data_IF_925579877869
#
_entry.id   IF_925579877869
#
_cell.length_a   1.000
_cell.length_b   1.000
_cell.length_c   1.000
_cell.angle_alpha   90.00
_cell.angle_beta   90.00
_cell.angle_gamma   90.00
#
_symmetry.space_group_name_H-M   'P 1'
#
loop_
_entity.id
_entity.type
_entity.pdbx_description
1 polymer ?
#
# COMPACT_ATOMS: atom_id res chain seq x y z
N UNK A 1 -33.75 38.31 -48.04
CA UNK A 1 -32.97 38.94 -46.98
C UNK A 1 -32.71 37.76 -46.17
N UNK A 2 -32.50 36.32 -46.77
CA UNK A 2 -31.44 35.48 -45.30
C UNK A 2 -30.16 35.09 -45.26
N UNK A 3 -29.88 36.20 -43.88
CA UNK A 3 -29.04 36.29 -43.06
C UNK A 3 -27.86 34.85 -42.89
N UNK A 4 -27.12 34.98 -43.37
CA UNK A 4 -26.01 33.96 -42.65
C UNK A 4 -25.75 34.41 -41.62
N UNK A 5 -26.35 33.21 -40.85
CA UNK A 5 -25.56 33.31 -39.52
C UNK A 5 -24.15 32.71 -39.41
N UNK A 6 -23.34 33.45 -38.78
CA UNK A 6 -21.46 33.04 -38.78
C UNK A 6 -21.33 31.33 -38.22
N UNK A 7 -20.67 30.71 -39.16
CA UNK A 7 -20.22 29.56 -38.40
C UNK A 7 -19.28 29.74 -37.46
N UNK A 8 -19.36 29.41 -36.38
CA UNK A 8 -18.57 29.14 -34.85
C UNK A 8 -17.19 29.25 -35.64
N UNK A 9 -16.42 29.93 -35.47
CA UNK A 9 -14.85 29.30 -35.27
C UNK A 9 -14.51 28.44 -34.26
N UNK A 10 -14.42 27.01 -34.95
CA UNK A 10 -13.97 25.99 -34.14
C UNK A 10 -12.62 26.11 -33.83
N UNK A 11 -12.30 26.46 -32.29
CA UNK A 11 -10.91 26.76 -31.91
C UNK A 11 -9.89 25.32 -31.71
N UNK A 12 -9.49 24.89 -32.81
CA UNK A 12 -8.55 23.50 -32.62
C UNK A 12 -7.80 23.20 -31.31
N UNK A 13 -7.26 24.18 -31.15
CA UNK A 13 -6.20 24.25 -29.59
C UNK A 13 -7.25 24.53 -28.50
N UNK A 14 -8.25 25.37 -28.17
CA UNK A 14 -9.00 25.16 -27.49
C UNK A 14 -9.74 23.55 -27.17
N UNK A 15 -9.94 22.73 -28.30
CA UNK A 15 -10.69 21.52 -28.88
C UNK A 15 -9.63 20.31 -27.86
N UNK A 16 -8.37 20.89 -28.61
CA UNK A 16 -7.54 19.68 -28.63
C UNK A 16 -6.55 19.23 -27.15
N UNK A 17 -6.13 20.39 -26.95
CA UNK A 17 -5.04 20.64 -25.71
C UNK A 17 -6.05 19.63 -24.14
N UNK A 18 -7.23 19.82 -23.93
CA UNK A 18 -7.43 19.18 -23.28
C UNK A 18 -7.67 17.46 -23.79
N UNK A 19 -7.71 17.41 -24.36
CA UNK A 19 -7.99 15.82 -24.73
C UNK A 19 -6.26 15.38 -25.00
N UNK A 20 -5.54 16.11 -25.44
CA UNK A 20 -3.88 15.92 -25.26
C UNK A 20 -3.12 15.32 -23.49
N UNK A 21 -4.19 16.44 -22.83
CA UNK A 21 -4.16 16.00 -21.28
C UNK A 21 -4.38 15.36 -20.80
N UNK A 22 -5.83 14.52 -21.25
CA UNK A 22 -6.46 13.88 -20.65
C UNK A 22 -5.50 12.24 -20.92
N UNK A 23 -5.63 11.98 -22.19
CA UNK A 23 -4.45 10.84 -22.40
C UNK A 23 -3.09 10.96 -21.93
N UNK A 24 -2.97 11.89 -22.15
CA UNK A 24 -0.83 12.09 -21.38
C UNK A 24 -1.28 12.18 -20.12
N UNK A 25 -2.26 12.30 -18.83
CA UNK A 25 -2.37 11.90 -17.47
C UNK A 25 -2.83 10.26 -17.55
N UNK A 26 -3.60 10.20 -18.03
CA UNK A 26 -4.03 9.07 -18.51
C UNK A 26 -3.18 7.73 -18.51
N UNK A 27 -1.82 7.84 -18.68
CA UNK A 27 -0.35 7.44 -19.03
C UNK A 27 -0.01 6.98 -17.53
N UNK A 28 0.59 6.06 -17.38
CA UNK A 28 0.84 6.01 -15.69
C UNK A 28 2.09 6.02 -15.38
N UNK A 29 3.02 6.61 -16.53
CA UNK A 29 3.99 7.98 -16.18
C UNK A 29 3.97 8.80 -15.58
N UNK A 30 2.91 9.46 -15.89
CA UNK A 30 2.30 11.03 -14.95
C UNK A 30 1.72 10.32 -14.19
N UNK A 31 0.30 9.16 -13.83
CA UNK A 31 -0.39 9.19 -13.04
C UNK A 31 0.33 9.05 -11.57
N UNK A 32 1.41 8.16 -11.73
CA UNK A 32 2.15 7.32 -10.76
C UNK A 32 3.05 8.46 -9.42
N UNK A 33 3.17 9.95 -10.69
CA UNK A 33 3.55 10.67 -9.84
C UNK A 33 2.55 12.07 -9.13
N UNK A 34 1.53 11.38 -9.17
CA UNK A 34 0.29 12.33 -8.85
C UNK A 34 -0.01 11.72 -7.28
N UNK A 35 0.04 12.66 -6.09
CA UNK A 35 -0.88 11.98 -4.57
C UNK A 35 -2.11 11.78 -5.14
N UNK A 36 -2.59 11.16 -3.75
CA UNK A 36 -4.47 11.05 -3.98
C UNK A 36 -5.17 11.49 -4.05
N UNK A 37 -4.62 12.87 -3.35
CA UNK A 37 -5.18 14.64 -3.42
C UNK A 37 -5.12 14.90 -4.43
N UNK A 38 -3.75 14.99 -5.15
CA UNK A 38 -4.02 15.79 -6.45
C UNK A 38 -4.72 14.70 -7.96
N UNK A 39 -4.90 13.21 -7.67
CA UNK A 39 -5.46 12.93 -8.04
C UNK A 39 -7.22 13.00 -7.88
N UNK A 40 -7.47 13.21 -7.08
CA UNK A 40 -9.05 13.36 -6.66
C UNK A 40 -9.06 14.87 -7.33
N UNK A 41 -8.11 15.86 -6.99
CA UNK A 41 -8.67 17.33 -8.04
C UNK A 41 -8.27 17.12 -8.99
N UNK A 42 -7.69 16.51 -9.86
CA UNK A 42 -7.71 16.34 -11.39
C UNK A 42 -8.77 15.53 -11.88
N UNK A 43 -9.33 14.23 -10.55
CA UNK A 43 -10.93 13.70 -11.39
C UNK A 43 -11.82 14.61 -11.49
N UNK A 44 -11.64 15.14 -10.64
CA UNK A 44 -12.74 16.61 -10.45
C UNK A 44 -13.09 17.48 -11.25
N UNK A 45 -11.32 18.25 -11.95
CA UNK A 45 -11.44 18.84 -13.19
C UNK A 45 -11.60 18.32 -14.47
N UNK A 46 -12.00 16.92 -14.71
CA UNK A 46 -11.93 15.89 -15.62
C UNK A 46 -13.31 16.10 -15.59
N UNK A 47 -13.96 15.88 -14.50
CA UNK A 47 -16.00 15.80 -14.76
C UNK A 47 -16.24 16.81 -14.72
N UNK A 48 -15.51 18.14 -14.24
CA UNK A 48 -16.39 19.85 -14.61
C UNK A 48 -16.08 20.21 -16.00
N UNK A 49 -15.07 19.68 -17.07
CA UNK A 49 -14.95 19.52 -18.46
C UNK A 49 -15.85 18.80 -18.96
N UNK A 50 -16.39 17.47 -18.49
CA UNK A 50 -17.21 16.58 -18.93
C UNK A 50 -18.26 17.55 -19.07
N UNK A 51 -18.82 17.90 -17.70
CA UNK A 51 -19.86 18.87 -17.82
C UNK A 51 -19.97 19.90 -18.23
N UNK A 52 -19.13 20.10 -18.78
CA UNK A 52 -19.07 21.61 -19.52
C UNK A 52 -19.67 21.48 -20.86
N UNK A 53 -19.45 19.96 -21.75
CA UNK A 53 -18.93 19.51 -23.32
C UNK A 53 -20.11 18.73 -23.59
N UNK A 54 -21.03 18.99 -24.51
CA UNK A 54 -22.35 18.61 -25.42
C UNK A 54 -22.07 17.12 -25.63
N UNK A 55 -22.47 15.99 -25.11
CA UNK A 55 -21.70 14.16 -25.44
C UNK A 55 -21.53 14.10 -26.61
N UNK A 56 -22.72 14.36 -27.49
CA UNK A 56 -23.37 14.08 -29.07
C UNK A 56 -22.14 14.39 -29.97
N UNK A 57 -20.65 15.22 -29.57
CA UNK A 57 -19.87 15.70 -30.08
C UNK A 57 -18.23 15.12 -30.22
N UNK A 58 -18.06 14.31 -28.57
CA UNK A 58 -16.64 13.77 -28.52
C UNK A 58 -17.24 12.46 -28.28
N UNK A 59 -16.63 11.69 -29.53
CA UNK A 59 -16.10 10.25 -29.78
C UNK A 59 -15.02 9.68 -28.65
N UNK A 60 -15.62 8.29 -28.16
CA UNK A 60 -14.88 7.52 -27.34
C UNK A 60 -13.25 7.47 -26.84
N UNK A 61 -12.74 8.78 -27.36
CA UNK A 61 -11.28 8.77 -27.06
C UNK A 61 -11.41 10.01 -25.74
N UNK A 62 -12.38 10.50 -25.72
CA UNK A 62 -12.34 11.35 -24.44
C UNK A 62 -12.95 10.42 -22.77
N UNK A 63 -12.73 10.45 -21.72
CA UNK A 63 -12.74 9.72 -20.45
C UNK A 63 -11.40 8.48 -20.46
N UNK A 64 -10.60 8.80 -21.21
CA UNK A 64 -9.24 7.69 -20.94
C UNK A 64 -8.44 7.70 -19.26
N UNK A 65 -8.56 8.94 -18.95
CA UNK A 65 -8.06 9.23 -17.37
C UNK A 65 -9.27 8.89 -16.61
N UNK A 66 -10.55 9.38 -16.95
CA UNK A 66 -11.79 9.13 -16.28
C UNK A 66 -11.84 7.76 -16.01
N UNK A 67 -11.62 6.43 -17.50
CA UNK A 67 -11.29 5.10 -17.32
C UNK A 67 -10.56 4.44 -16.40
N UNK A 68 -9.21 5.31 -16.59
CA UNK A 68 -7.89 4.61 -16.16
C UNK A 68 -8.09 5.06 -14.48
N UNK A 69 -8.39 5.98 -13.68
CA UNK A 69 -8.58 6.19 -12.49
C UNK A 69 -9.77 5.33 -12.32
N UNK A 70 -10.65 5.42 -13.15
CA UNK A 70 -12.68 4.74 -12.30
C UNK A 70 -12.30 3.09 -12.74
N UNK A 71 -11.99 2.53 -13.82
CA UNK A 71 -11.99 1.08 -13.38
C UNK A 71 -10.89 0.28 -13.01
N UNK A 72 -10.04 1.46 -12.06
CA UNK A 72 -9.38 0.79 -11.26
C UNK A 72 -7.81 0.22 -11.77
N UNK A 73 -7.15 1.02 -12.67
CA UNK A 73 -5.77 0.66 -13.34
C UNK A 73 -5.26 -0.61 -11.89
N UNK A 74 -5.70 -1.81 -11.59
CA UNK A 74 -4.60 -2.62 -10.42
C UNK A 74 -3.30 -1.84 -10.94
N UNK A 75 -2.67 -1.66 -10.02
CA UNK A 75 -1.19 -1.35 -10.38
C UNK A 75 -0.49 -2.48 -10.50
N UNK A 76 -0.50 -2.35 -11.35
CA UNK A 76 1.04 -3.65 -12.06
C UNK A 76 2.07 -3.91 -10.76
N UNK A 77 1.58 -4.53 -9.90
CA UNK A 77 2.15 -4.90 -8.43
C UNK A 77 3.27 -5.62 -9.42
N UNK A 78 4.53 -5.87 -9.04
CA UNK A 78 5.39 -7.57 -9.12
C UNK A 78 5.26 -8.01 -7.92
N UNK A 79 4.39 -9.59 -8.60
CA UNK A 79 3.94 -10.10 -7.51
C UNK A 79 5.37 -11.99 -7.60
N UNK A 80 6.25 -11.50 -7.20
CA UNK A 80 7.56 -12.59 -6.98
C UNK A 80 6.69 -13.51 -5.92
N UNK A 81 7.44 -14.58 -6.17
CA UNK A 81 7.49 -15.71 -4.94
C UNK A 81 8.65 -15.38 -4.13
N UNK A 82 8.89 -15.17 -3.03
CA UNK A 82 9.88 -15.01 -1.85
C UNK A 82 9.65 -16.77 -0.79
N UNK A 83 10.54 -16.85 0.17
CA UNK A 83 10.72 -18.65 0.48
C UNK A 83 10.32 -18.27 2.29
N UNK A 84 9.99 -18.73 2.65
CA UNK A 84 9.65 -18.79 4.29
C UNK A 84 11.28 -19.40 5.01
N UNK A 85 11.11 -19.19 5.64
CA UNK A 85 12.63 -20.08 6.45
C UNK A 85 12.51 -21.62 6.17
N UNK A 86 11.41 -22.13 6.25
CA UNK A 86 10.72 -23.33 5.96
C UNK A 86 11.32 -23.99 4.38
N UNK A 87 11.48 -22.66 3.49
CA UNK A 87 11.46 -23.11 2.09
C UNK A 87 9.74 -22.97 1.43
N UNK A 88 8.78 -22.94 2.38
CA UNK A 88 7.64 -22.51 1.08
C UNK A 88 7.32 -21.22 0.79
N UNK A 89 7.14 -21.66 -0.89
CA UNK A 89 6.75 -20.51 -1.27
C UNK A 89 5.78 -19.44 -1.25
N UNK A 90 6.11 -18.20 -1.09
CA UNK A 90 4.97 -17.04 -0.99
C UNK A 90 4.70 -16.23 -1.75
N UNK A 91 3.48 -16.22 -1.99
CA UNK A 91 3.07 -14.98 -2.83
C UNK A 91 3.40 -13.11 -2.06
N UNK A 92 4.41 -11.99 -2.76
CA UNK A 92 4.60 -10.87 -2.12
C UNK A 92 3.88 -9.69 -3.20
N UNK A 93 3.96 -8.50 -2.54
CA UNK A 93 3.86 -7.43 -3.59
C UNK A 93 5.34 -6.98 -3.33
N UNK A 94 6.24 -6.97 -4.19
CA UNK A 94 7.33 -6.27 -4.56
C UNK A 94 7.08 -4.16 -4.20
N UNK A 95 7.96 -3.75 -3.65
CA UNK A 95 8.11 -2.38 -3.37
C UNK A 95 9.21 -2.03 -4.49
N UNK A 96 9.02 -1.07 -5.01
CA UNK A 96 9.74 -0.89 -6.36
C UNK A 96 10.15 1.30 -6.63
N UNK A 97 11.28 1.12 -6.83
CA UNK A 97 11.53 2.66 -6.91
C UNK A 97 11.08 3.41 -7.75
N UNK A 98 9.50 3.74 -7.00
CA UNK A 98 8.52 4.79 -7.87
C UNK A 98 7.17 5.22 -6.88
N UNK A 99 7.27 3.58 -5.72
CA UNK A 99 6.61 3.44 -4.70
C UNK A 99 6.40 4.39 -4.18
N UNK A 100 5.31 5.34 -3.59
CA UNK A 100 5.36 5.92 -2.76
C UNK A 100 5.53 5.68 -1.01
N UNK A 101 6.70 6.33 -0.45
CA UNK A 101 7.08 5.87 0.75
C UNK A 101 6.65 7.19 2.00
N UNK A 102 6.05 6.48 3.25
CA UNK A 102 5.69 7.72 4.48
C UNK A 102 7.08 8.92 4.20
N UNK A 103 6.69 10.16 4.44
CA UNK A 103 7.15 10.79 4.91
C UNK A 103 8.06 11.02 6.17
N UNK A 104 8.84 11.71 6.54
CA UNK A 104 9.69 11.02 8.47
C UNK A 104 8.62 12.03 9.22
N UNK A 105 7.35 12.78 8.64
CA UNK A 105 6.72 13.63 9.64
C UNK A 105 5.76 12.77 10.31
N UNK A 106 5.28 11.31 8.86
CA UNK A 106 4.16 10.73 9.10
C UNK A 106 5.12 9.74 9.71
N UNK A 107 5.93 9.14 9.59
CA UNK A 107 7.12 7.55 10.52
C UNK A 107 7.04 8.71 12.10
N UNK A 108 7.26 9.61 12.60
CA UNK A 108 7.59 10.14 13.17
C UNK A 108 6.13 10.30 14.19
N UNK A 109 4.79 10.29 13.39
CA UNK A 109 3.58 9.95 13.84
C UNK A 109 3.12 8.69 14.47
N UNK A 110 3.24 8.04 13.54
CA UNK A 110 2.99 6.82 13.41
C UNK A 110 3.50 6.43 14.72
N UNK A 111 5.10 6.46 15.31
CA UNK A 111 5.82 6.13 16.33
C UNK A 111 4.86 6.84 17.65
N UNK A 112 4.93 8.07 17.37
CA UNK A 112 4.27 8.77 18.78
C UNK A 112 2.79 8.05 19.14
N UNK A 113 1.95 7.96 18.18
CA UNK A 113 0.35 6.92 18.24
C UNK A 113 0.63 6.02 19.06
N UNK A 114 1.57 5.01 18.99
CA UNK A 114 1.93 3.55 19.33
C UNK A 114 2.82 3.93 20.62
N UNK A 115 4.21 4.77 20.36
CA UNK A 115 4.64 4.91 21.91
C UNK A 115 3.77 5.33 23.10
N UNK A 116 2.68 6.24 22.85
CA UNK A 116 1.44 6.52 23.87
C UNK A 116 0.67 5.16 24.31
N UNK A 117 0.03 4.25 23.32
CA UNK A 117 -0.89 3.32 23.64
C UNK A 117 0.49 1.67 24.32
N UNK A 118 1.76 2.05 23.75
CA UNK A 118 2.33 0.94 24.14
C UNK A 118 3.69 1.23 24.99
N UNK A 119 3.52 2.12 25.91
CA UNK A 119 4.82 2.80 26.14
C UNK A 119 6.23 1.73 26.73
N UNK A 120 5.69 0.08 26.90
CA UNK A 120 6.73 -0.78 27.55
C UNK A 120 7.13 -1.27 26.21
N UNK A 121 6.67 -0.82 24.96
CA UNK A 121 7.30 -1.53 24.08
C UNK A 121 8.31 -1.01 23.26
N UNK A 122 9.30 -1.72 23.19
CA UNK A 122 11.10 -1.15 22.54
C UNK A 122 11.43 -0.85 21.34
N UNK A 123 11.38 0.41 20.91
CA UNK A 123 11.21 0.64 19.22
C UNK A 123 12.96 0.20 18.53
N UNK A 124 12.01 -0.60 17.43
CA UNK A 124 13.28 -1.31 16.34
C UNK A 124 13.83 -0.85 15.22
N UNK A 125 12.01 -0.36 14.75
CA UNK A 125 13.02 0.47 13.43
C UNK A 125 11.14 1.50 13.22
N UNK A 126 11.58 2.37 12.25
CA UNK A 126 10.44 3.27 11.69
C UNK A 126 8.67 2.94 11.05
N UNK A 127 7.82 3.59 10.90
CA UNK A 127 6.91 3.10 10.50
C UNK A 127 7.67 3.06 8.81
N UNK A 128 6.65 2.14 7.55
CA UNK A 128 7.57 2.26 6.51
C UNK A 128 6.04 1.27 5.39
N UNK A 129 6.24 1.63 4.24
CA UNK A 129 4.81 0.31 3.55
C UNK A 129 5.89 -0.56 2.56
N UNK A 130 6.77 -0.63 2.89
CA UNK A 130 7.82 -1.11 2.33
C UNK A 130 7.85 -2.90 2.49
N UNK A 131 6.82 -3.27 3.55
CA UNK A 131 7.13 -4.13 3.89
C UNK A 131 6.11 -4.17 5.61
N UNK A 132 5.17 -5.57 5.84
CA UNK A 132 4.60 -6.29 6.76
C UNK A 132 4.97 -6.74 7.41
N UNK A 133 4.14 -7.05 8.92
CA UNK A 133 4.20 -7.83 9.97
C UNK A 133 4.86 -9.55 9.43
N UNK A 134 3.99 -9.73 8.50
CA UNK A 134 3.93 -11.33 7.91
C UNK A 134 5.25 -11.45 7.21
N UNK A 135 6.24 -10.53 6.76
CA UNK A 135 6.66 -10.22 5.87
C UNK A 135 8.25 -10.33 7.15
N UNK A 136 7.96 -9.37 7.29
CA UNK A 136 9.10 -9.27 9.30
C UNK A 136 8.97 -10.79 9.54
N UNK A 137 8.30 -10.90 9.59
CA UNK A 137 8.20 -12.84 10.55
C UNK A 137 9.07 -14.12 9.61
N UNK A 138 8.68 -13.84 8.52
CA UNK A 138 8.70 -15.27 7.13
C UNK A 138 9.37 -14.73 6.69
N UNK A 139 9.86 -13.95 6.72
CA UNK A 139 10.44 -13.57 5.19
C UNK A 139 12.27 -12.82 5.54
N UNK A 140 11.83 -11.47 6.23
CA UNK A 140 13.52 -10.80 6.40
C UNK A 140 12.99 -9.77 7.66
N UNK A 141 13.50 -9.50 8.52
CA UNK A 141 13.89 -8.89 9.23
C UNK A 141 14.42 -7.61 8.94
N UNK A 142 15.41 -7.19 7.86
CA UNK A 142 16.49 -6.44 7.46
C UNK A 142 15.64 -5.31 6.78
N UNK A 143 15.88 -4.31 7.07
CA UNK A 143 15.81 -2.78 6.90
C UNK A 143 15.52 -2.24 5.12
N UNK A 144 16.28 -3.62 4.63
CA UNK A 144 16.37 -3.16 3.00
C UNK A 144 15.07 -4.26 2.64
N UNK A 145 14.31 -4.92 3.28
CA UNK A 145 13.28 -5.52 2.95
C UNK A 145 12.30 -4.89 2.33
N UNK A 146 11.69 -5.10 0.91
CA UNK A 146 10.74 -4.55 0.40
C UNK A 146 9.50 -5.35 0.01
N UNK A 147 9.45 -6.53 0.82
CA UNK A 147 7.97 -6.89 0.15
C UNK A 147 7.16 -7.14 1.13
N UNK A 148 5.68 -6.98 0.83
CA UNK A 148 4.50 -7.30 1.39
C UNK A 148 3.95 -8.39 1.33
N UNK A 149 3.73 -9.01 2.05
CA UNK A 149 3.12 -10.47 2.35
C UNK A 149 1.81 -10.42 2.60
N UNK A 150 0.66 -10.48 1.52
CA UNK A 150 -0.82 -10.29 1.70
C UNK A 150 -1.33 -11.50 2.65
N UNK A 151 -1.07 -12.51 2.76
CA UNK A 151 -1.46 -13.51 3.58
C UNK A 151 -0.62 -14.64 4.17
N UNK A 152 -0.94 -15.36 5.53
CA UNK A 152 -0.21 -16.60 6.19
C UNK A 152 -1.08 -17.81 6.24
N UNK A 153 -0.88 -18.40 5.25
CA UNK A 153 -2.10 -19.70 5.04
C UNK A 153 -1.22 -20.82 6.05
N UNK A 154 -2.66 -21.60 6.37
CA UNK A 154 -2.56 -22.47 7.44
C UNK A 154 -1.29 -23.30 7.08
N UNK A 155 -0.64 -23.73 6.02
CA UNK A 155 0.10 -24.55 6.17
C UNK A 155 1.68 -23.57 6.55
N UNK A 156 1.96 -22.46 6.63
CA UNK A 156 3.42 -21.70 7.19
C UNK A 156 2.99 -22.00 8.82
N UNK A 157 1.56 -22.69 9.94
CA UNK A 157 1.76 -22.01 11.51
C UNK A 157 2.26 -24.01 11.57
N UNK A 158 2.38 -24.63 10.58
CA UNK A 158 4.01 -25.85 10.88
C UNK A 158 5.27 -25.37 11.40
N UNK A 159 5.54 -24.28 11.02
CA UNK A 159 6.70 -23.62 11.60
C UNK A 159 6.51 -22.13 13.01
N UNK A 160 5.61 -22.65 12.97
CA UNK A 160 5.03 -21.88 14.50
C UNK A 160 4.80 -22.57 15.92
N UNK A 161 5.24 -22.03 16.77
CA UNK A 161 5.23 -23.09 17.84
C UNK A 161 4.33 -22.54 18.99
N UNK A 162 3.22 -23.28 19.92
CA UNK A 162 2.87 -22.68 20.77
C UNK A 162 3.40 -21.30 22.09
N UNK A 163 2.79 -20.69 22.10
CA UNK A 163 3.62 -19.65 23.02
C UNK A 163 3.88 -20.11 24.32
N UNK A 164 3.66 -21.62 25.00
CA UNK A 164 5.02 -22.03 25.79
C UNK A 164 6.20 -22.18 25.63
N UNK A 165 6.97 -21.82 24.65
CA UNK A 165 7.95 -22.48 24.00
C UNK A 165 8.77 -21.29 23.04
N UNK A 166 9.00 -20.21 23.45
CA UNK A 166 9.50 -19.04 22.50
C UNK A 166 11.04 -19.45 22.63
N UNK A 167 11.85 -19.82 21.65
CA UNK A 167 13.22 -20.08 21.14
C UNK A 167 13.46 -19.34 20.42
N UNK A 168 15.07 -18.70 20.21
CA UNK A 168 15.37 -18.41 19.13
C UNK A 168 14.48 -18.61 17.44
N UNK A 169 14.21 -17.39 16.95
CA UNK A 169 13.21 -17.90 15.33
C UNK A 169 12.02 -18.45 15.92
N UNK A 170 11.62 -18.47 16.85
CA UNK A 170 10.08 -18.98 17.11
C UNK A 170 9.52 -18.22 16.10
N UNK A 171 8.30 -18.35 15.87
CA UNK A 171 7.24 -17.33 14.81
C UNK A 171 6.14 -17.88 15.73
N UNK A 172 5.34 -16.42 15.19
CA UNK A 172 3.78 -16.06 16.59
C UNK A 172 3.25 -16.09 15.26
N UNK A 173 2.00 -16.34 15.31
CA UNK A 173 0.63 -15.87 14.19
C UNK A 173 -0.24 -16.01 15.34
N UNK A 174 -0.92 -14.08 15.52
CA UNK A 174 -1.82 -13.92 15.80
C UNK A 174 -3.30 -14.07 14.64
N UNK A 175 -4.64 -14.83 15.67
CA UNK A 175 -5.65 -14.90 15.22
C UNK A 175 -6.84 -14.07 15.64
N UNK A 176 -7.23 -13.34 14.32
CA UNK A 176 -8.58 -12.23 14.98
C UNK A 176 -9.44 -13.37 14.99
N UNK A 177 -10.94 -12.32 15.34
CA UNK A 177 -12.18 -13.26 15.55
C UNK A 177 -12.63 -13.91 14.71
N UNK A 178 -12.38 -13.25 13.09
CA UNK A 178 -12.83 -13.72 12.48
C UNK A 178 -12.08 -15.46 12.08
N UNK A 179 -11.10 -15.67 12.75
CA UNK A 179 -10.08 -16.64 12.26
C UNK A 179 -9.17 -16.67 11.21
N UNK A 180 -8.91 -15.14 11.20
CA UNK A 180 -7.57 -14.62 9.93
C UNK A 180 -6.64 -14.39 10.80
N UNK A 181 -5.41 -15.20 10.52
CA UNK A 181 -4.09 -14.86 10.98
C UNK A 181 -3.39 -13.25 9.97
N UNK A 182 -3.97 -12.38 10.90
CA UNK A 182 -3.70 -10.63 10.59
C UNK A 182 -2.27 -9.97 11.22
N UNK A 183 -1.55 -11.05 11.98
CA UNK A 183 -0.59 -10.39 12.59
C UNK A 183 0.70 -11.34 12.47
N UNK A 184 1.54 -11.28 12.32
CA UNK A 184 2.66 -12.15 12.92
C UNK A 184 4.03 -11.11 13.56
N UNK A 185 4.88 -12.01 14.41
CA UNK A 185 5.97 -11.84 15.47
C UNK A 185 6.90 -12.82 15.28
N UNK A 186 8.13 -12.67 15.51
CA UNK A 186 9.42 -13.39 15.44
C UNK A 186 10.38 -13.08 16.59
N UNK A 187 10.72 -13.95 17.36
CA UNK A 187 11.85 -13.98 18.15
C UNK A 187 13.35 -13.83 17.80
N UNK A 188 13.58 -12.68 18.07
CA UNK A 188 14.86 -12.62 17.17
C UNK A 188 16.18 -13.27 18.09
N UNK A 189 17.60 -13.24 17.86
CA UNK A 189 18.65 -13.48 18.82
C UNK A 189 18.77 -11.89 19.39
N UNK A 190 18.74 -12.52 20.74
CA UNK A 190 19.44 -11.75 21.89
C UNK A 190 18.25 -11.16 21.98
N UNK A 191 16.68 -11.55 21.87
CA UNK A 191 15.49 -11.21 23.05
C UNK A 191 15.56 -11.85 24.34
N UNK A 192 15.05 -11.41 24.78
CA UNK A 192 14.51 -11.41 26.10
C UNK A 192 13.48 -12.55 25.98
N UNK A 193 13.77 -13.18 26.91
CA UNK A 193 13.09 -14.35 27.66
C UNK A 193 11.02 -13.80 27.36
N UNK A 194 10.37 -14.16 26.58
CA UNK A 194 8.91 -13.97 26.59
C UNK A 194 8.53 -12.73 25.59
N UNK A 195 9.79 -12.37 25.28
CA UNK A 195 9.58 -11.06 23.98
C UNK A 195 9.83 -11.60 22.40
N UNK A 196 9.30 -10.84 21.71
CA UNK A 196 9.50 -11.22 20.78
C UNK A 196 8.82 -9.64 19.36
N UNK A 197 9.54 -9.67 18.51
CA UNK A 197 10.02 -8.52 17.34
C UNK A 197 8.99 -8.68 16.04
N UNK A 198 8.15 -7.37 16.00
CA UNK A 198 7.53 -7.11 14.94
C UNK A 198 6.77 -5.96 14.74
N UNK A 199 5.93 -5.99 13.13
CA UNK A 199 5.63 -4.82 12.76
C UNK A 199 4.11 -4.32 12.64
N UNK A 200 3.61 -3.28 13.36
CA UNK A 200 2.74 -3.46 13.58
C UNK A 200 1.63 -2.56 13.18
N UNK A 201 1.30 -3.57 12.11
CA UNK A 201 0.48 -2.90 10.16
C UNK A 201 1.89 -2.43 9.54
N UNK A 202 1.27 -0.92 8.92
CA UNK A 202 2.04 -0.43 8.19
C UNK A 202 2.61 0.60 8.96
N UNK A 203 2.84 0.39 10.46
CA UNK A 203 3.43 1.23 11.30
C UNK A 203 4.82 0.55 11.84
N UNK A 204 5.66 1.22 13.26
CA UNK A 204 6.91 0.90 13.54
C UNK A 204 7.21 -0.42 13.49
N UNK A 205 8.21 -0.88 14.07
CA UNK A 205 8.30 -1.79 14.14
C UNK A 205 8.89 -2.10 15.98
N UNK A 206 8.64 -3.21 16.88
CA UNK A 206 8.91 -2.87 18.38
C UNK A 206 9.26 -4.56 18.72
N UNK A 207 10.09 -4.51 19.62
CA UNK A 207 9.99 -5.85 20.61
C UNK A 207 9.41 -5.18 21.54
N UNK A 208 8.37 -6.35 22.02
CA UNK A 208 7.05 -6.53 22.98
C UNK A 208 6.93 -7.92 23.54
N UNK A 209 6.03 -7.92 24.59
CA UNK A 209 5.51 -8.99 24.90
C UNK A 209 4.55 -9.57 24.39
N UNK A 210 4.55 -10.99 23.43
CA UNK A 210 3.45 -11.38 22.71
C UNK A 210 2.19 -10.85 23.44
N UNK A 211 1.51 -11.01 24.32
CA UNK A 211 0.37 -10.06 24.63
C UNK A 211 0.24 -8.85 24.59
N UNK A 212 1.20 -8.22 24.36
CA UNK A 212 1.26 -6.66 24.32
C UNK A 212 1.71 -5.75 23.20
N UNK A 213 0.62 -5.78 21.92
CA UNK A 213 0.30 -5.36 21.41
C UNK A 213 -0.96 -5.09 20.69
N UNK A 214 -1.02 -4.42 18.89
CA UNK A 214 -2.44 -3.79 18.83
C UNK A 214 -3.44 -5.08 18.29
N UNK A 215 -2.89 -6.35 17.97
CA UNK A 215 -3.32 -7.29 17.55
C UNK A 215 -3.50 -9.02 18.30
N UNK A 216 -3.48 -8.47 19.82
CA UNK A 216 -4.13 -9.13 20.80
C UNK A 216 -5.23 -9.07 21.42
N UNK A 217 -6.14 -9.99 21.11
CA UNK A 217 -7.39 -9.74 21.69
C UNK A 217 -8.06 -10.63 21.92
#
# INVERSE_FOLDING_TARGET
>A
MLTVTNAHSFDVDQFMDPLICDVLLAQPEFLNQLSEQETEEAIAVVDEIAEQRNPETYGGSFYQFYQAANEGMEPYYNWPNVYTPGGKKVEAKEWEPGDQELTEAEKIAYQGKYLAQYPNAKFLAPATWKYNCHSFAWYSTSSANRYWITQIQKSYLLESTKMSTLTTDTRVTYLNNNGIYDHSAIRLSGDASGLVSSKWAQGPAYQHAVQYCPFYN
#
